data_IF_324415103412
#
_entry.id   IF_324415103412
#
_cell.length_a   1.000
_cell.length_b   1.000
_cell.length_c   1.000
_cell.angle_alpha   90.00
_cell.angle_beta   90.00
_cell.angle_gamma   90.00
#
_symmetry.space_group_name_H-M   'P 1'
#
loop_
_entity.id
_entity.type
_entity.pdbx_description
1 polymer ?
#
# COMPACT_ATOMS: atom_id res chain seq x y z
N UNK A 1 -13.24 -49.53 -13.27
CA UNK A 1 -12.28 -49.90 -13.92
C UNK A 1 -11.00 -48.85 -14.23
N UNK A 2 -10.16 -49.55 -13.81
CA UNK A 2 -8.45 -48.72 -14.09
C UNK A 2 -8.33 -48.87 -15.50
N UNK A 3 -7.92 -47.86 -16.07
CA UNK A 3 -7.12 -47.48 -17.05
C UNK A 3 -5.97 -46.47 -17.36
N UNK A 4 -4.43 -47.05 -16.61
CA UNK A 4 -2.85 -46.39 -16.82
C UNK A 4 -2.88 -46.05 -18.27
N UNK A 5 -2.49 -44.74 -18.05
CA UNK A 5 -1.23 -44.52 -19.32
C UNK A 5 -0.21 -43.86 -18.88
N UNK A 6 0.95 -44.97 -19.55
CA UNK A 6 2.38 -44.35 -19.44
C UNK A 6 2.85 -43.24 -19.91
N UNK A 7 4.19 -43.02 -19.01
CA UNK A 7 4.99 -42.76 -19.20
C UNK A 7 5.99 -42.67 -20.48
N UNK A 8 6.07 -41.65 -21.11
CA UNK A 8 7.38 -41.18 -22.50
C UNK A 8 7.99 -40.27 -22.33
N UNK A 9 9.04 -40.29 -22.01
CA UNK A 9 10.60 -39.42 -21.63
C UNK A 9 11.23 -39.36 -23.28
N UNK A 10 11.74 -37.58 -23.19
CA UNK A 10 12.46 -37.93 -24.51
C UNK A 10 13.51 -36.85 -24.14
N UNK A 11 14.24 -37.12 -24.31
CA UNK A 11 15.55 -36.73 -23.60
C UNK A 11 16.70 -36.05 -24.99
N UNK A 12 16.90 -35.33 -25.47
CA UNK A 12 18.62 -35.01 -26.67
C UNK A 12 18.12 -32.66 -26.16
N UNK A 13 19.31 -32.58 -26.06
CA UNK A 13 20.94 -33.09 -26.55
C UNK A 13 21.75 -31.64 -26.67
N UNK A 14 22.45 -31.31 -25.77
CA UNK A 14 23.38 -30.36 -26.07
C UNK A 14 24.36 -29.74 -27.17
N UNK A 15 24.34 -29.08 -27.31
CA UNK A 15 25.51 -27.86 -28.00
C UNK A 15 25.52 -26.54 -27.62
N UNK A 16 26.60 -26.20 -26.91
CA UNK A 16 27.58 -25.16 -26.45
C UNK A 16 28.41 -24.55 -27.81
N UNK A 17 28.55 -23.33 -27.87
CA UNK A 17 29.74 -23.02 -28.52
C UNK A 17 30.30 -21.60 -28.12
N UNK A 18 31.32 -21.48 -27.72
CA UNK A 18 32.15 -20.65 -26.98
C UNK A 18 33.03 -19.66 -28.09
N UNK A 19 32.58 -18.35 -28.47
CA UNK A 19 33.54 -17.75 -28.99
C UNK A 19 34.20 -16.57 -28.36
N UNK A 20 35.83 -16.60 -27.71
CA UNK A 20 36.00 -15.73 -27.76
C UNK A 20 36.97 -14.68 -28.79
N UNK A 21 37.24 -13.62 -28.90
CA UNK A 21 38.36 -12.85 -29.62
C UNK A 21 38.69 -11.56 -28.62
N UNK A 22 40.03 -11.72 -28.25
CA UNK A 22 40.59 -10.83 -27.78
C UNK A 22 41.47 -10.07 -28.86
N UNK A 23 41.14 -8.62 -28.97
CA UNK A 23 42.68 -7.74 -29.35
C UNK A 23 42.86 -6.83 -28.55
N UNK A 24 43.49 -6.23 -27.91
CA UNK A 24 45.04 -5.73 -27.99
C UNK A 24 45.16 -4.72 -28.57
N UNK A 25 45.60 -3.75 -27.98
CA UNK A 25 47.35 -2.21 -27.70
C UNK A 25 47.04 -1.60 -28.85
N UNK A 26 47.32 -0.58 -28.30
CA UNK A 26 48.86 0.23 -29.52
C UNK A 26 48.51 1.84 -28.75
N UNK A 27 49.10 2.01 -28.09
CA UNK A 27 50.83 2.41 -27.38
C UNK A 27 51.10 4.01 -28.40
N UNK A 28 51.11 5.15 -28.10
CA UNK A 28 52.82 5.85 -28.03
C UNK A 28 52.27 7.48 -27.99
N UNK A 29 52.69 7.99 -27.11
CA UNK A 29 53.73 9.12 -27.47
C UNK A 29 53.28 10.20 -27.50
N UNK A 30 53.48 11.54 -27.49
CA UNK A 30 54.58 12.35 -26.19
C UNK A 30 54.13 13.41 -26.21
N UNK A 31 55.46 14.33 -25.35
CA UNK A 31 55.68 15.80 -25.66
C UNK A 31 55.01 16.73 -25.51
N UNK A 32 55.03 17.15 -23.75
CA UNK A 32 55.57 18.88 -23.50
C UNK A 32 54.54 19.90 -23.64
N UNK A 33 54.94 21.34 -23.67
CA UNK A 33 55.57 22.23 -22.26
C UNK A 33 54.58 23.11 -21.82
N UNK A 34 55.00 23.33 -20.73
CA UNK A 34 54.46 24.80 -20.02
C UNK A 34 54.47 26.07 -20.64
N UNK A 35 53.36 26.45 -19.85
CA UNK A 35 53.88 28.14 -19.43
C UNK A 35 52.19 28.77 -18.78
N UNK A 36 52.18 28.83 -17.44
CA UNK A 36 52.02 30.23 -16.55
C UNK A 36 51.09 31.53 -17.05
N UNK A 37 50.44 31.82 -16.91
CA UNK A 37 50.19 32.93 -15.57
C UNK A 37 48.61 33.41 -15.78
N UNK A 38 47.85 33.79 -14.28
CA UNK A 38 47.50 35.46 -14.30
C UNK A 38 45.91 34.95 -14.14
N UNK A 39 45.51 35.53 -12.99
CA UNK A 39 44.24 35.70 -12.50
C UNK A 39 43.34 36.51 -13.43
N UNK A 40 41.85 36.55 -12.82
CA UNK A 40 41.13 37.44 -12.98
C UNK A 40 39.61 37.16 -12.87
N UNK A 41 39.64 37.55 -11.33
CA UNK A 41 37.90 37.04 -10.71
C UNK A 41 37.08 37.89 -11.50
N UNK A 42 36.18 37.75 -11.85
CA UNK A 42 34.86 38.15 -11.85
C UNK A 42 33.44 37.47 -11.78
N UNK A 43 32.70 37.64 -10.35
CA UNK A 43 31.67 36.97 -9.63
C UNK A 43 30.47 36.87 -10.90
N UNK A 44 29.75 36.08 -11.15
CA UNK A 44 28.73 35.56 -11.39
C UNK A 44 27.57 35.14 -10.77
N UNK A 45 26.40 35.80 -10.37
CA UNK A 45 25.27 35.76 -9.59
C UNK A 45 24.56 34.53 -9.89
N UNK A 46 24.84 33.37 -9.29
CA UNK A 46 23.87 31.89 -9.74
C UNK A 46 22.74 32.20 -8.81
N UNK A 47 21.72 32.47 -9.76
CA UNK A 47 20.32 32.16 -9.00
C UNK A 47 19.97 31.08 -8.56
N UNK A 48 20.31 30.69 -7.39
CA UNK A 48 19.96 28.91 -7.20
C UNK A 48 18.63 28.66 -7.66
N UNK A 49 18.35 27.87 -8.33
CA UNK A 49 16.85 27.34 -8.87
C UNK A 49 16.15 26.47 -7.37
N UNK A 50 15.11 26.88 -6.03
CA UNK A 50 14.86 26.45 -5.78
C UNK A 50 14.13 25.34 -6.12
N UNK A 51 15.04 23.98 -6.26
CA UNK A 51 14.33 22.61 -6.36
C UNK A 51 13.75 22.64 -5.16
N UNK A 52 12.31 22.40 -5.04
CA UNK A 52 11.95 22.05 -3.51
C UNK A 52 12.29 20.08 -3.94
N UNK A 53 13.46 19.68 -3.20
CA UNK A 53 13.77 18.23 -2.56
C UNK A 53 12.66 18.35 -1.80
N UNK A 54 11.97 16.82 -1.95
CA UNK A 54 10.65 16.39 -1.35
C UNK A 54 12.33 15.52 -0.62
N UNK A 55 11.63 16.46 0.94
CA UNK A 55 12.67 15.77 2.02
C UNK A 55 12.12 14.57 2.06
N UNK A 56 12.60 13.57 1.95
CA UNK A 56 12.54 11.99 3.04
C UNK A 56 12.63 12.27 4.51
N UNK A 57 11.87 11.65 5.09
CA UNK A 57 11.80 11.87 6.61
C UNK A 57 13.15 11.48 6.91
N UNK A 58 13.43 12.90 8.06
CA UNK A 58 14.77 12.53 8.66
C UNK A 58 14.70 11.24 9.65
N UNK A 59 16.28 10.59 9.60
CA UNK A 59 16.65 9.55 10.15
C UNK A 59 16.04 9.99 11.85
N UNK A 60 15.20 9.10 12.06
CA UNK A 60 15.03 8.89 13.38
C UNK A 60 16.11 8.93 14.53
N UNK A 61 16.23 9.49 15.98
CA UNK A 61 17.22 9.09 16.93
C UNK A 61 16.71 7.81 17.74
N UNK A 62 17.49 6.99 16.81
CA UNK A 62 17.53 5.20 17.56
C UNK A 62 18.80 4.60 17.60
N UNK A 63 19.26 3.98 18.53
CA UNK A 63 20.36 2.98 18.03
C UNK A 63 19.64 1.35 17.25
N UNK A 64 20.06 0.81 15.98
CA UNK A 64 19.64 -0.45 15.83
C UNK A 64 20.43 -1.10 16.57
N UNK A 65 19.79 -2.23 17.33
CA UNK A 65 19.79 -3.55 18.00
C UNK A 65 21.12 -4.31 17.52
N UNK A 66 21.36 -4.32 16.01
CA UNK A 66 22.01 -5.67 14.65
C UNK A 66 21.60 -6.68 15.11
N UNK A 67 20.35 -6.94 15.92
CA UNK A 67 19.57 -8.13 16.13
C UNK A 67 19.63 -9.10 14.57
N UNK A 68 19.82 -10.35 14.60
CA UNK A 68 20.05 -11.16 12.86
C UNK A 68 19.05 -12.10 12.91
N UNK A 69 18.40 -12.83 11.80
CA UNK A 69 17.24 -13.86 11.74
C UNK A 69 15.96 -12.82 10.97
N UNK A 70 14.72 -13.40 10.92
CA UNK A 70 13.82 -13.90 10.09
C UNK A 70 12.79 -13.46 11.09
N UNK A 71 12.36 -11.99 10.66
CA UNK A 71 11.11 -11.40 11.22
C UNK A 71 10.12 -11.75 10.51
N UNK A 72 8.88 -12.77 10.99
CA UNK A 72 7.50 -13.23 10.14
C UNK A 72 6.55 -12.40 10.51
N UNK A 73 6.09 -12.08 9.48
CA UNK A 73 4.79 -11.22 9.43
C UNK A 73 3.66 -11.54 8.12
N UNK A 74 2.58 -11.22 8.44
CA UNK A 74 1.41 -11.63 7.61
C UNK A 74 -0.12 -10.88 7.85
N UNK A 75 -0.38 -10.80 6.66
CA UNK A 75 -1.61 -9.66 6.91
C UNK A 75 -1.82 -9.38 5.01
N UNK A 76 -2.32 -7.37 5.48
CA UNK A 76 -2.97 -6.90 4.52
C UNK A 76 -2.01 -6.90 3.08
N UNK A 77 -2.83 -7.49 2.01
CA UNK A 77 -2.04 -7.30 0.92
C UNK A 77 -1.88 -5.78 0.05
N UNK A 78 -2.61 -5.10 0.98
CA UNK A 78 -2.87 -3.07 0.40
C UNK A 78 -1.65 -3.05 0.47
N UNK A 79 -0.63 -3.62 1.82
CA UNK A 79 0.87 -2.86 2.14
C UNK A 79 1.76 -3.72 1.50
N UNK A 80 1.87 -4.24 0.45
CA UNK A 80 2.46 -5.51 0.01
C UNK A 80 3.67 -4.79 -0.66
N UNK A 81 3.65 -3.70 -1.36
CA UNK A 81 4.89 -2.42 -2.08
C UNK A 81 5.74 -2.54 -1.37
N UNK A 82 4.89 -1.98 -0.14
CA UNK A 82 5.85 -1.21 1.18
C UNK A 82 6.15 -2.22 1.42
N UNK A 83 5.89 -3.15 2.14
CA UNK A 83 6.65 -4.43 2.65
C UNK A 83 7.84 -4.61 2.24
N UNK A 84 7.46 -4.68 0.91
CA UNK A 84 8.73 -5.41 -0.36
C UNK A 84 9.85 -4.35 -0.21
N UNK A 85 9.71 -2.75 -0.27
CA UNK A 85 10.45 -1.73 0.05
C UNK A 85 10.95 -2.07 1.28
N UNK A 86 10.49 -1.72 2.14
CA UNK A 86 11.08 -1.66 3.35
C UNK A 86 11.92 -2.78 4.23
N UNK A 87 11.31 -3.86 3.57
CA UNK A 87 11.99 -5.40 3.96
C UNK A 87 13.20 -5.20 2.92
N UNK A 88 13.86 -4.81 1.65
CA UNK A 88 14.79 -4.56 1.45
C UNK A 88 15.42 -3.93 1.92
N UNK A 89 15.00 -2.68 2.44
CA UNK A 89 15.67 -1.50 3.32
C UNK A 89 16.59 -2.22 4.98
N UNK A 90 15.81 -3.05 5.27
CA UNK A 90 15.74 -3.25 6.49
C UNK A 90 17.09 -4.93 6.39
N UNK A 91 16.93 -5.18 5.33
CA UNK A 91 18.18 -6.35 5.28
C UNK A 91 19.54 -5.47 4.58
N UNK A 92 19.47 -4.52 3.61
CA UNK A 92 20.24 -3.68 3.52
C UNK A 92 21.31 -3.10 5.05
N UNK A 93 20.58 -2.53 5.84
CA UNK A 93 21.06 -1.99 7.18
C UNK A 93 21.17 -2.71 8.17
N UNK A 94 20.36 -3.63 8.08
CA UNK A 94 21.03 -4.89 8.95
C UNK A 94 21.49 -6.03 8.42
N UNK A 95 22.47 -6.51 8.11
CA UNK A 95 22.55 -7.77 7.31
C UNK A 95 22.57 -8.68 8.53
N UNK A 96 21.97 -9.76 7.39
CA UNK A 96 21.28 -11.10 8.17
C UNK A 96 20.56 -10.75 9.00
N UNK A 97 19.35 -9.72 8.56
CA UNK A 97 18.08 -9.36 9.18
C UNK A 97 17.44 -9.92 8.24
N UNK A 98 16.34 -10.33 7.99
CA UNK A 98 15.22 -10.19 7.31
C UNK A 98 13.70 -10.05 7.53
N UNK A 99 13.20 -9.38 6.41
CA UNK A 99 11.42 -9.74 6.72
C UNK A 99 11.07 -10.60 6.23
N UNK A 100 10.19 -11.86 6.19
CA UNK A 100 9.15 -12.65 5.79
C UNK A 100 7.83 -11.89 5.72
N UNK A 101 7.23 -10.93 5.02
CA UNK A 101 5.92 -10.91 5.23
C UNK A 101 5.05 -11.69 3.72
N UNK A 102 3.82 -11.86 4.65
CA UNK A 102 2.98 -12.76 3.69
C UNK A 102 1.62 -11.88 3.53
N UNK A 103 1.34 -11.62 2.41
CA UNK A 103 0.34 -10.64 2.13
C UNK A 103 -1.39 -11.80 2.05
N UNK A 104 -1.39 -12.35 2.94
CA UNK A 104 -2.76 -13.03 2.87
C UNK A 104 -3.52 -12.42 3.34
N UNK A 105 -4.08 -11.29 3.24
CA UNK A 105 -5.08 -10.69 4.15
C UNK A 105 -5.07 -10.46 5.11
N UNK A 106 -5.95 -8.98 5.68
CA UNK A 106 -5.76 -8.45 6.82
C UNK A 106 -6.44 -9.65 8.11
N UNK A 107 -7.34 -10.39 7.63
CA UNK A 107 -8.26 -11.41 8.63
C UNK A 107 -7.37 -12.09 8.80
N UNK A 108 -6.69 -12.99 7.83
CA UNK A 108 -5.67 -13.87 8.14
C UNK A 108 -4.48 -13.34 9.24
N UNK A 109 -4.09 -12.50 8.55
CA UNK A 109 -2.53 -11.58 9.34
C UNK A 109 -3.79 -11.69 11.06
N UNK A 110 -4.80 -11.23 11.52
CA UNK A 110 -4.50 -11.15 12.68
C UNK A 110 -4.72 -12.45 13.37
N UNK A 111 -5.75 -13.10 12.94
CA UNK A 111 -5.83 -14.78 13.18
C UNK A 111 -3.97 -15.46 13.46
N UNK A 112 -3.52 -15.24 12.51
CA UNK A 112 -1.74 -15.60 12.76
C UNK A 112 -0.78 -15.07 13.89
N UNK A 113 -1.31 -13.61 14.22
CA UNK A 113 -0.68 -13.18 14.85
C UNK A 113 -1.40 -13.27 16.63
N UNK A 114 -2.30 -13.65 16.49
CA UNK A 114 -3.41 -14.29 17.22
C UNK A 114 -2.91 -15.58 17.90
N UNK A 115 -2.57 -16.53 16.55
CA UNK A 115 -2.11 -17.70 17.24
C UNK A 115 -0.58 -18.34 17.32
N UNK A 116 0.36 -16.68 17.56
CA UNK A 116 1.46 -16.71 17.42
C UNK A 116 2.33 -17.23 16.37
N UNK A 117 1.67 -17.24 14.97
CA UNK A 117 2.47 -18.11 14.10
C UNK A 117 3.26 -17.12 13.17
N UNK A 118 2.54 -15.08 13.15
CA UNK A 118 3.47 -14.11 12.83
C UNK A 118 3.62 -13.24 14.43
N UNK A 119 4.89 -12.65 13.67
CA UNK A 119 5.32 -11.70 15.17
C UNK A 119 4.62 -10.49 15.01
N UNK A 120 4.21 -9.74 13.89
CA UNK A 120 3.19 -8.61 13.88
C UNK A 120 2.26 -9.16 12.86
N UNK A 121 0.88 -8.08 12.74
CA UNK A 121 0.10 -8.60 11.58
C UNK A 121 0.16 -7.07 10.91
N UNK A 122 0.20 -7.19 9.78
CA UNK A 122 -0.85 -6.16 9.29
C UNK A 122 -1.96 -6.15 8.67
N UNK A 123 -2.50 -5.19 8.93
CA UNK A 123 -4.21 -4.92 8.83
C UNK A 123 -4.45 -3.42 8.52
N UNK A 124 -5.55 -3.70 7.44
CA UNK A 124 -5.87 -2.38 7.11
C UNK A 124 -7.54 -1.91 8.07
N UNK A 125 -7.66 -2.73 9.11
CA UNK A 125 -8.80 -2.90 10.41
C UNK A 125 -8.42 -3.01 11.44
N UNK A 126 -8.74 -2.05 12.32
CA UNK A 126 -8.08 -2.29 13.83
C UNK A 126 -8.82 -3.79 14.42
N UNK A 127 -8.35 -4.19 15.22
CA UNK A 127 -8.80 -5.65 16.18
C UNK A 127 -10.12 -5.21 16.49
N UNK A 128 -10.81 -6.18 16.38
CA UNK A 128 -12.33 -6.42 17.11
C UNK A 128 -11.93 -6.58 19.05
N UNK A 129 -13.01 -6.06 19.64
CA UNK A 129 -12.66 -6.61 20.94
C UNK A 129 -12.46 -7.54 21.46
N UNK A 130 -12.69 -8.63 20.57
CA UNK A 130 -12.81 -9.91 21.05
C UNK A 130 -11.26 -9.84 20.60
N UNK A 131 -11.06 -9.66 19.45
CA UNK A 131 -9.41 -10.00 18.59
C UNK A 131 -8.72 -9.31 19.87
N UNK A 132 -8.77 -8.09 20.33
CA UNK A 132 -8.01 -7.36 21.06
C UNK A 132 -7.63 -8.35 22.45
N UNK A 133 -8.56 -8.50 23.17
CA UNK A 133 -8.26 -9.88 23.96
C UNK A 133 -7.87 -10.77 24.31
N UNK A 134 -7.74 -11.38 22.69
CA UNK A 134 -7.10 -12.50 22.20
C UNK A 134 -5.62 -12.08 22.15
N UNK A 135 -5.32 -10.86 21.49
CA UNK A 135 -4.02 -10.42 21.13
C UNK A 135 -3.36 -10.33 22.73
N UNK A 136 -4.16 -9.87 23.41
CA UNK A 136 -3.56 -9.04 24.67
C UNK A 136 -2.91 -10.73 25.47
N UNK A 137 -4.07 -11.90 25.29
CA UNK A 137 -3.58 -13.12 25.78
C UNK A 137 -2.25 -14.05 25.27
N UNK A 138 -2.04 -13.35 24.24
CA UNK A 138 -1.21 -13.52 23.20
C UNK A 138 0.45 -12.75 23.31
N UNK A 139 0.14 -11.75 23.78
CA UNK A 139 1.01 -10.09 23.99
C UNK A 139 1.36 -10.88 26.15
N UNK A 140 1.03 -11.53 26.55
CA UNK A 140 1.53 -12.59 27.83
C UNK A 140 1.03 -11.24 28.57
N UNK A 141 -0.49 -10.90 28.47
CA UNK A 141 -1.64 -10.00 28.95
C UNK A 141 -0.95 -8.27 28.97
N UNK A 142 -0.13 -8.09 28.12
CA UNK A 142 -0.10 -6.63 27.58
C UNK A 142 -0.54 -6.62 26.38
N UNK A 143 -1.22 -5.12 26.11
CA UNK A 143 -1.87 -4.52 24.82
C UNK A 143 -1.23 -4.73 23.52
N UNK A 144 -1.86 -5.36 22.78
CA UNK A 144 -1.44 -4.94 21.20
C UNK A 144 -2.03 -3.57 20.73
N UNK A 145 -0.72 -2.48 20.24
CA UNK A 145 -0.53 -1.56 19.67
C UNK A 145 -0.98 -1.82 18.33
N UNK A 146 -1.73 -0.89 17.54
CA UNK A 146 -2.08 -0.47 16.03
C UNK A 146 -1.13 0.46 15.93
N UNK A 147 -0.02 0.33 15.24
CA UNK A 147 0.72 1.36 14.44
C UNK A 147 0.60 1.94 13.28
N UNK A 148 -0.38 2.66 12.84
CA UNK A 148 -0.28 2.85 11.52
C UNK A 148 0.16 3.68 10.53
N UNK A 149 0.98 2.51 10.07
CA UNK A 149 2.08 3.19 9.23
C UNK A 149 2.47 3.13 7.93
N UNK A 150 2.01 2.67 7.12
CA UNK A 150 1.27 2.40 6.09
C UNK A 150 -0.13 3.21 5.36
N UNK A 151 0.19 4.69 5.12
CA UNK A 151 -1.32 5.31 4.19
C UNK A 151 -1.12 4.97 2.46
N UNK A 152 -2.36 4.20 2.61
CA UNK A 152 -2.80 3.35 1.32
C UNK A 152 -4.05 4.08 0.68
N UNK A 153 -4.27 5.25 -0.50
CA UNK A 153 -5.45 5.59 -0.78
C UNK A 153 -5.89 4.21 -1.58
N UNK A 154 -7.66 4.21 -1.51
CA UNK A 154 -8.09 3.21 -2.24
C UNK A 154 -8.70 3.76 -3.72
N UNK A 155 -8.00 3.35 -4.54
CA UNK A 155 -8.70 3.70 -5.93
C UNK A 155 -9.69 2.44 -6.53
N UNK A 156 -10.57 3.49 -7.14
CA UNK A 156 -11.42 2.71 -8.08
C UNK A 156 -10.95 2.35 -9.18
N UNK A 157 -10.47 0.94 -9.43
CA UNK A 157 -9.61 0.82 -10.81
C UNK A 157 -11.27 0.51 -11.53
N UNK A 158 -10.52 0.54 -13.24
CA UNK A 158 -11.19 -0.12 -14.20
C UNK A 158 -10.08 -0.27 -15.33
N UNK A 159 -10.93 -0.58 -16.69
CA UNK A 159 -10.44 -1.32 -17.19
C UNK A 159 -11.00 -0.70 -18.84
N UNK A 160 -11.07 0.45 -19.21
CA UNK A 160 -11.72 0.96 -20.55
C UNK A 160 -10.60 1.14 -21.54
N UNK A 161 -11.01 0.72 -23.18
CA UNK A 161 -10.03 1.29 -24.11
C UNK A 161 -10.36 2.48 -24.71
N UNK A 162 -9.66 3.44 -24.61
CA UNK A 162 -9.83 5.15 -25.21
C UNK A 162 -10.59 5.68 -24.30
N UNK A 163 -11.03 4.90 -23.15
CA UNK A 163 -11.57 6.04 -21.96
C UNK A 163 -10.10 6.83 -20.97
N UNK A 164 -9.52 8.00 -21.40
CA UNK A 164 -8.66 8.56 -20.31
C UNK A 164 -9.31 8.86 -19.17
N UNK A 165 -10.36 8.81 -19.08
CA UNK A 165 -11.24 10.09 -17.90
C UNK A 165 -12.87 9.01 -17.32
N UNK A 166 -12.50 8.67 -16.46
CA UNK A 166 -14.20 8.21 -15.54
C UNK A 166 -14.46 8.79 -14.57
N UNK A 167 -15.48 10.13 -14.18
CA UNK A 167 -15.76 10.09 -12.98
C UNK A 167 -17.16 9.34 -12.81
N UNK A 168 -16.83 9.14 -11.39
CA UNK A 168 -17.82 8.28 -10.41
C UNK A 168 -18.70 8.46 -9.45
N UNK A 169 -19.69 8.90 -9.21
CA UNK A 169 -20.55 8.92 -7.78
C UNK A 169 -20.02 8.64 -7.06
N UNK A 170 -20.85 8.97 -5.46
CA UNK A 170 -20.39 7.90 -4.83
C UNK A 170 -21.93 6.61 -5.00
N UNK A 171 -23.05 7.31 -5.04
CA UNK A 171 -23.99 6.37 -5.63
C UNK A 171 -23.95 5.64 -6.52
N UNK A 172 -23.04 6.26 -7.79
CA UNK A 172 -22.77 5.67 -8.72
C UNK A 172 -21.81 4.10 -8.39
N UNK A 173 -20.99 4.38 -7.73
CA UNK A 173 -20.26 3.17 -6.98
C UNK A 173 -20.60 2.16 -6.21
N UNK A 174 -22.21 2.67 -5.39
CA UNK A 174 -23.39 1.62 -4.56
C UNK A 174 -24.32 1.04 -5.54
N UNK A 175 -24.78 1.56 -6.73
CA UNK A 175 -25.52 1.26 -7.92
C UNK A 175 -24.76 0.09 -8.31
N UNK A 176 -23.30 0.39 -8.75
CA UNK A 176 -22.14 -0.63 -9.77
C UNK A 176 -22.29 -1.90 -8.81
N UNK A 177 -21.93 -1.95 -7.74
CA UNK A 177 -21.52 -3.48 -6.84
C UNK A 177 -22.66 -3.59 -5.76
N UNK A 178 -23.72 -3.63 -6.03
CA UNK A 178 -24.60 -3.80 -6.11
C UNK A 178 -25.52 -4.42 -7.49
N UNK A 179 -25.32 -4.68 -8.30
CA UNK A 179 -25.63 -4.70 -9.87
C UNK A 179 -26.75 -3.81 -10.27
N UNK A 180 -26.89 -2.32 -9.71
CA UNK A 180 -28.41 -1.88 -10.16
C UNK A 180 -27.70 -1.28 -11.30
N UNK A 181 -26.58 -0.28 -11.39
CA UNK A 181 -25.80 0.02 -13.10
C UNK A 181 -24.99 -1.24 -13.50
N UNK A 182 -25.46 -1.76 -14.87
CA UNK A 182 -24.60 -2.96 -15.65
C UNK A 182 -23.88 -2.30 -16.57
N UNK A 183 -23.60 -1.30 -16.96
CA UNK A 183 -23.15 -0.72 -18.49
C UNK A 183 -22.57 0.38 -18.25
N UNK A 184 -21.42 0.80 -18.80
CA UNK A 184 -20.21 1.97 -18.70
C UNK A 184 -21.36 3.10 -19.48
N UNK A 185 -21.89 3.01 -19.86
CA UNK A 185 -23.01 4.19 -21.09
C UNK A 185 -24.30 4.21 -20.23
N UNK A 186 -24.59 3.72 -18.87
CA UNK A 186 -25.63 3.72 -18.13
C UNK A 186 -26.04 5.25 -17.93
N UNK A 187 -27.46 6.36 -18.01
CA UNK A 187 -27.36 7.50 -17.90
C UNK A 187 -26.73 7.94 -16.52
N UNK A 188 -26.94 7.37 -15.36
CA UNK A 188 -26.21 7.89 -14.16
C UNK A 188 -25.11 8.19 -14.25
N UNK A 189 -23.85 7.26 -14.94
CA UNK A 189 -22.19 7.46 -14.96
C UNK A 189 -22.55 8.67 -15.85
N UNK A 190 -22.90 8.69 -17.40
CA UNK A 190 -23.00 9.69 -18.21
C UNK A 190 -22.86 11.19 -17.66
N UNK A 191 -23.88 11.47 -16.83
CA UNK A 191 -24.52 12.66 -15.93
C UNK A 191 -23.41 13.03 -15.17
N UNK A 192 -22.47 12.27 -14.95
CA UNK A 192 -21.31 12.86 -14.20
C UNK A 192 -19.73 13.01 -15.56
N UNK A 193 -20.07 12.31 -16.60
CA UNK A 193 -19.29 12.50 -17.86
C UNK A 193 -19.76 13.50 -18.62
N UNK A 194 -20.15 14.63 -18.75
CA UNK A 194 -20.48 15.24 -19.85
C UNK A 194 -19.27 15.29 -20.56
N UNK A 195 -19.35 15.33 -21.92
CA UNK A 195 -18.47 15.54 -23.20
C UNK A 195 -17.60 14.34 -23.61
N UNK A 196 -17.56 13.22 -22.39
CA UNK A 196 -17.15 11.54 -22.63
C UNK A 196 -17.86 11.17 -23.38
N UNK A 197 -17.46 10.25 -24.31
CA UNK A 197 -18.20 8.82 -25.03
C UNK A 197 -18.05 7.97 -24.45
N UNK A 198 -18.41 7.49 -23.42
CA UNK A 198 -19.04 6.39 -22.63
C UNK A 198 -19.13 5.16 -23.68
N UNK A 199 -18.24 3.58 -23.26
CA UNK A 199 -18.64 2.63 -24.23
C UNK A 199 -20.24 2.00 -24.01
N UNK A 200 -20.65 1.11 -24.98
CA UNK A 200 -21.70 0.18 -24.71
C UNK A 200 -20.47 -0.83 -24.35
N UNK A 201 -20.38 -0.51 -23.02
CA UNK A 201 -19.63 -2.20 -22.96
C UNK A 201 -20.65 -2.53 -20.85
N UNK A 202 -20.69 -3.54 -20.71
CA UNK A 202 -21.23 -4.09 -19.61
C UNK A 202 -20.03 -3.84 -18.56
N UNK A 203 -20.10 -3.79 -17.32
CA UNK A 203 -19.29 -3.67 -16.15
C UNK A 203 -19.38 -5.04 -15.86
N UNK A 204 -17.97 -5.18 -15.33
CA UNK A 204 -17.79 -6.45 -14.83
C UNK A 204 -16.77 -6.39 -13.14
N UNK A 205 -17.67 -6.44 -12.52
CA UNK A 205 -17.15 -6.16 -11.17
C UNK A 205 -15.75 -7.31 -10.57
N UNK A 206 -15.45 -6.92 -9.85
CA UNK A 206 -13.98 -7.59 -9.07
C UNK A 206 -14.43 -7.37 -7.92
N UNK A 207 -14.37 -8.14 -6.60
CA UNK A 207 -13.98 -7.97 -5.36
C UNK A 207 -12.85 -9.06 -4.65
N UNK A 208 -12.71 -8.82 -3.32
CA UNK A 208 -11.36 -9.32 -2.80
C UNK A 208 -11.98 -10.21 -1.90
N UNK A 209 -11.36 -11.84 -2.39
CA UNK A 209 -12.66 -13.25 -1.93
C UNK A 209 -12.26 -13.90 -0.26
N UNK A 210 -10.61 -12.78 -0.42
CA UNK A 210 -10.13 -12.92 0.92
C UNK A 210 -10.83 -12.49 2.20
N UNK A 211 -10.65 -12.54 2.83
CA UNK A 211 -10.57 -11.23 4.59
C UNK A 211 -9.85 -10.27 4.87
N UNK A 212 -10.35 -9.15 3.44
CA UNK A 212 -9.31 -8.20 3.30
C UNK A 212 -10.17 -6.59 3.94
N UNK A 213 -8.59 -6.39 4.55
CA UNK A 213 -9.23 -5.25 4.94
C UNK A 213 -9.08 -3.83 4.02
N UNK A 214 -8.98 -4.08 3.33
CA UNK A 214 -9.68 -3.10 1.74
C UNK A 214 -11.08 -3.39 1.69
N UNK A 215 -11.57 -4.33 1.60
CA UNK A 215 -12.78 -4.58 1.46
C UNK A 215 -13.79 -3.82 2.66
N UNK A 216 -13.28 -3.77 3.92
CA UNK A 216 -13.70 -3.60 5.06
C UNK A 216 -13.73 -1.95 4.91
N UNK A 217 -12.59 -1.44 5.08
CA UNK A 217 -12.44 0.16 4.44
C UNK A 217 -13.68 0.28 3.36
N UNK A 218 -13.15 0.10 2.41
CA UNK A 218 -14.38 0.44 1.69
C UNK A 218 -15.74 0.47 1.28
N UNK A 219 -16.54 -0.72 1.99
CA UNK A 219 -18.06 -0.96 2.50
C UNK A 219 -18.11 -0.02 3.92
N UNK A 220 -17.03 0.42 4.72
CA UNK A 220 -17.40 1.58 5.88
C UNK A 220 -17.16 2.45 5.13
N UNK A 221 -16.97 3.08 3.88
CA UNK A 221 -16.81 4.36 3.40
C UNK A 221 -18.10 4.46 2.17
N UNK A 222 -18.39 3.55 1.73
CA UNK A 222 -19.92 3.35 0.87
C UNK A 222 -21.12 3.17 1.81
N UNK A 223 -20.84 3.13 3.09
CA UNK A 223 -22.25 2.90 4.58
C UNK A 223 -22.45 4.31 4.46
N UNK A 224 -20.93 5.46 4.88
CA UNK A 224 -21.16 6.31 5.67
C UNK A 224 -20.78 7.43 4.59
N UNK A 225 -20.61 7.57 3.34
CA UNK A 225 -20.97 8.52 2.36
C UNK A 225 -22.16 8.37 1.16
N UNK A 226 -22.80 7.12 2.05
CA UNK A 226 -24.13 7.14 0.95
C UNK A 226 -25.32 6.93 1.60
N UNK A 227 -25.28 8.11 2.49
CA UNK A 227 -26.50 7.81 3.37
C UNK A 227 -27.22 6.77 3.78
N UNK A 228 -26.30 5.49 4.07
CA UNK A 228 -27.08 4.46 4.28
C UNK A 228 -27.27 3.42 3.10
N UNK A 229 -27.13 3.78 2.11
CA UNK A 229 -27.45 2.83 0.67
C UNK A 229 -26.84 1.93 0.98
N UNK A 230 -26.13 1.64 1.05
CA UNK A 230 -24.78 0.40 1.27
C UNK A 230 -24.82 -0.11 2.64
N UNK A 231 -25.37 -1.35 2.89
CA UNK A 231 -25.67 -2.13 4.11
C UNK A 231 -24.26 -3.11 4.54
N UNK A 232 -23.50 -3.27 3.43
CA UNK A 232 -22.62 -4.29 3.67
C UNK A 232 -21.46 -3.57 4.84
N UNK A 233 -21.05 -4.57 5.65
CA UNK A 233 -19.59 -4.55 6.17
C UNK A 233 -18.58 -5.29 6.87
N UNK A 234 -17.75 -5.11 7.22
CA UNK A 234 -16.67 -6.44 7.79
C UNK A 234 -15.42 -6.86 6.13
N UNK A 235 -15.00 -7.62 6.82
CA UNK A 235 -13.52 -7.49 5.64
C UNK A 235 -14.24 -8.66 4.32
N UNK A 236 -15.43 -9.54 5.00
CA UNK A 236 -15.96 -10.40 3.71
C UNK A 236 -16.81 -9.37 2.87
N UNK A 237 -16.20 -9.50 1.64
CA UNK A 237 -17.22 -8.29 0.52
C UNK A 237 -18.58 -9.43 0.04
N UNK A 238 -19.32 -8.16 -0.14
CA UNK A 238 -21.07 -9.37 -0.78
C UNK A 238 -20.43 -9.75 -1.81
N UNK A 239 -20.96 -11.44 -2.74
CA UNK A 239 -20.85 -11.75 -3.50
C UNK A 239 -21.95 -12.18 -4.65
N UNK A 240 -22.78 -11.00 -4.21
CA UNK A 240 -23.71 -11.34 -5.01
C UNK A 240 -23.76 -10.70 -6.50
N UNK A 241 -23.10 -9.90 -6.94
CA UNK A 241 -22.30 -9.37 -8.05
C UNK A 241 -20.54 -9.46 -8.37
N UNK A 242 -20.27 -9.85 -9.38
CA UNK A 242 -19.07 -9.68 -9.97
C UNK A 242 -18.36 -11.05 -9.37
N UNK A 243 -17.10 -10.98 -9.49
CA UNK A 243 -16.42 -12.22 -9.13
C UNK A 243 -15.20 -11.97 -8.18
N UNK A 244 -14.72 -13.07 -7.58
CA UNK A 244 -14.01 -12.79 -6.48
C UNK A 244 -12.71 -13.11 -6.78
N UNK A 245 -11.51 -12.20 -6.62
CA UNK A 245 -10.41 -12.76 -6.79
C UNK A 245 -9.57 -12.05 -4.93
N UNK A 246 -8.42 -13.21 -5.04
CA UNK A 246 -7.09 -13.41 -3.93
C UNK A 246 -6.22 -12.50 -4.18
N UNK A 247 -6.57 -11.08 -2.59
CA UNK A 247 -5.51 -10.17 -2.69
C UNK A 247 -5.53 -8.51 -3.48
N UNK A 248 -4.95 -7.86 -3.27
CA UNK A 248 -4.73 -6.69 -4.06
C UNK A 248 -4.10 -6.86 -5.77
N UNK A 249 -3.35 -8.29 -5.81
CA UNK A 249 -2.22 -8.23 -6.91
C UNK A 249 -3.54 -8.87 -7.61
N UNK A 250 -4.41 -10.13 -7.34
CA UNK A 250 -5.23 -10.76 -8.16
C UNK A 250 -6.41 -10.04 -8.46
N UNK A 251 -6.87 -8.61 -7.70
CA UNK A 251 -7.98 -8.30 -7.96
C UNK A 251 -7.78 -7.25 -9.42
N UNK A 252 -6.28 -7.04 -9.42
CA UNK A 252 -5.98 -5.63 -10.18
C UNK A 252 -5.47 -6.81 -11.00
N UNK A 253 -4.99 -7.74 -11.17
CA UNK A 253 -4.73 -8.67 -12.37
C UNK A 253 -6.01 -8.91 -13.34
N UNK A 254 -7.25 -9.22 -12.64
CA UNK A 254 -8.55 -9.86 -13.28
C UNK A 254 -8.77 -8.42 -13.84
N UNK A 255 -8.80 -6.86 -12.88
CA UNK A 255 -9.29 -5.94 -13.98
C UNK A 255 -8.29 -5.40 -15.28
N UNK A 256 -7.23 -5.98 -14.97
CA UNK A 256 -6.31 -5.56 -16.20
C UNK A 256 -6.22 -6.43 -17.75
N UNK A 257 -6.93 -7.70 -16.99
CA UNK A 257 -7.35 -8.66 -18.27
C UNK A 257 -8.52 -8.71 -18.39
N UNK A 258 -9.18 -7.73 -17.93
CA UNK A 258 -10.55 -7.83 -18.06
C UNK A 258 -11.26 -6.56 -18.74
N UNK A 259 -11.40 -6.31 -20.10
CA UNK A 259 -11.86 -5.07 -20.52
C UNK A 259 -13.52 -5.00 -20.00
N UNK A 260 -13.77 -4.15 -19.53
CA UNK A 260 -14.99 -3.12 -19.13
C UNK A 260 -15.09 -3.76 -17.46
N UNK A 261 -13.75 -4.15 -17.04
CA UNK A 261 -14.12 -4.08 -15.73
C UNK A 261 -13.71 -3.43 -14.38
N UNK A 262 -13.82 -3.50 -12.76
CA UNK A 262 -13.86 -2.59 -12.51
C UNK A 262 -13.74 -3.01 -10.72
N UNK A 263 -12.99 -2.51 -10.14
CA UNK A 263 -13.28 -2.71 -8.59
C UNK A 263 -12.32 -1.94 -7.99
N UNK A 264 -12.40 -2.06 -6.63
CA UNK A 264 -11.66 -1.08 -5.18
C UNK A 264 -10.04 -2.21 -5.12
N UNK A 265 -9.42 -1.04 -4.72
CA UNK A 265 -7.80 -1.92 -4.64
C UNK A 265 -6.91 -0.53 -4.01
N UNK A 266 -5.94 -0.48 -3.49
CA UNK A 266 -4.87 0.17 -3.34
C UNK A 266 -4.32 0.66 -4.31
N UNK A 267 -3.96 2.29 -4.18
CA UNK A 267 -3.82 2.85 -5.68
C UNK A 267 -2.26 2.40 -6.44
N UNK A 268 -1.35 1.56 -5.80
CA UNK A 268 -0.42 1.27 -6.62
C UNK A 268 -0.71 -0.10 -7.25
N UNK A 269 -1.24 -0.28 -7.23
CA UNK A 269 -1.95 -2.10 -8.13
C UNK A 269 -2.76 -1.04 -9.09
N UNK A 270 -3.50 -0.26 -8.77
CA UNK A 270 -4.59 0.41 -10.39
C UNK A 270 -3.49 0.84 -11.29
N UNK A 271 -3.76 0.87 -12.50
CA UNK A 271 -3.72 1.05 -13.74
C UNK A 271 -4.27 2.16 -14.28
N UNK A 272 -5.44 1.89 -14.27
CA UNK A 272 -6.51 3.07 -14.38
C UNK A 272 -7.27 3.28 -13.66
N UNK A 273 -7.29 4.74 -13.19
CA UNK A 273 -8.11 4.96 -11.50
C UNK A 273 -9.60 6.00 -12.43
N UNK A 274 -10.42 5.85 -11.53
CA UNK A 274 -11.40 6.52 -11.79
C UNK A 274 -11.54 7.74 -10.97
N UNK A 275 -11.91 8.89 -10.99
CA UNK A 275 -12.07 10.39 -10.38
C UNK A 275 -13.40 10.13 -9.48
N UNK A 276 -12.99 10.33 -8.35
CA UNK A 276 -14.61 9.69 -7.56
C UNK A 276 -15.02 11.19 -7.02
N UNK A 277 -16.62 11.43 -6.87
CA UNK A 277 -16.98 12.56 -6.39
C UNK A 277 -17.97 12.34 -5.00
N UNK A 278 -16.87 12.66 -4.32
CA UNK A 278 -17.67 12.83 -2.27
C UNK A 278 -18.97 13.56 -2.09
N UNK A 279 -19.39 14.27 -3.18
CA UNK A 279 -20.35 15.21 -3.10
C UNK A 279 -19.76 17.00 -3.48
N UNK A 280 -19.05 17.32 -3.47
CA UNK A 280 -18.45 18.38 -4.16
C UNK A 280 -17.83 18.59 -5.19
N UNK A 281 -18.05 17.87 -5.84
CA UNK A 281 -17.49 17.09 -7.56
C UNK A 281 -16.70 16.13 -7.35
N UNK A 282 -16.34 15.72 -8.72
CA UNK A 282 -15.36 14.43 -9.03
C UNK A 282 -13.65 15.07 -8.40
N UNK A 283 -12.85 14.74 -7.68
CA UNK A 283 -11.43 14.49 -7.12
C UNK A 283 -11.12 13.28 -7.62
N UNK A 284 -9.55 14.12 -8.50
CA UNK A 284 -8.90 13.09 -8.99
C UNK A 284 -7.92 12.30 -7.82
N UNK A 285 -7.43 11.32 -7.54
CA UNK A 285 -6.20 10.57 -6.81
C UNK A 285 -5.35 11.28 -6.74
N UNK A 286 -5.10 11.82 -6.12
CA UNK A 286 -3.75 12.70 -5.74
C UNK A 286 -2.61 12.35 -4.53
N UNK A 287 -1.39 12.75 -4.10
CA UNK A 287 -1.56 12.57 -3.00
C UNK A 287 -1.76 14.37 -1.96
N UNK A 288 -2.01 15.19 -3.21
CA UNK A 288 -2.55 16.70 -2.78
C UNK A 288 -3.71 16.67 -2.03
N UNK A 289 -4.99 15.66 -2.96
CA UNK A 289 -6.35 15.82 -2.11
C UNK A 289 -6.30 14.60 -1.20
N UNK A 290 -5.47 13.36 -1.33
CA UNK A 290 -5.38 12.60 -0.23
C UNK A 290 -4.54 13.21 1.51
N UNK A 291 -3.68 14.07 1.07
CA UNK A 291 -3.17 15.03 2.09
C UNK A 291 -4.09 16.46 2.36
N UNK A 292 -4.96 16.56 1.76
CA UNK A 292 -6.13 17.44 2.57
C UNK A 292 -7.42 16.64 3.24
N UNK A 293 -7.54 15.98 3.03
CA UNK A 293 -8.39 14.14 3.80
C UNK A 293 -7.59 13.95 5.14
N UNK A 294 -6.44 13.87 4.94
CA UNK A 294 -5.30 13.53 6.14
C UNK A 294 -5.37 14.44 7.06
N UNK A 295 -5.81 15.62 6.81
CA UNK A 295 -4.91 17.20 7.71
C UNK A 295 -6.03 17.22 9.36
N UNK A 296 -7.51 16.36 8.72
CA UNK A 296 -8.24 16.47 9.36
C UNK A 296 -8.46 14.75 10.12
N UNK A 297 -7.77 13.74 9.73
CA UNK A 297 -7.88 12.89 10.48
C UNK A 297 -7.97 12.79 12.02
N UNK A 298 -8.29 12.19 12.40
CA UNK A 298 -8.62 11.94 14.30
C UNK A 298 -8.14 10.22 14.85
N UNK A 299 -7.87 10.37 16.50
CA UNK A 299 -7.44 8.79 16.52
C UNK A 299 -8.63 9.04 17.89
N UNK A 300 -9.27 7.43 17.60
CA UNK A 300 -9.94 7.10 18.68
C UNK A 300 -9.01 6.90 20.02
N UNK A 301 -8.32 6.34 20.07
CA UNK A 301 -7.36 6.03 21.20
C UNK A 301 -6.35 7.23 21.72
N UNK A 302 -5.75 7.25 22.27
CA UNK A 302 -4.61 8.09 23.00
C UNK A 302 -3.56 6.88 23.29
N UNK A 303 -2.22 7.75 23.46
CA UNK A 303 -0.89 7.35 23.67
C UNK A 303 -0.24 6.82 22.17
N UNK A 304 0.20 5.31 22.93
CA UNK A 304 1.07 4.75 21.77
C UNK A 304 -0.12 3.61 20.64
N UNK A 305 -1.22 3.49 21.14
CA UNK A 305 -2.02 2.56 20.52
C UNK A 305 -2.64 3.73 19.40
N UNK A 306 -2.79 3.55 18.38
CA UNK A 306 -3.01 4.53 17.72
C UNK A 306 -4.33 3.86 16.55
N UNK A 307 -5.80 4.21 17.18
CA UNK A 307 -6.51 3.62 16.18
C UNK A 307 -7.46 4.53 15.60
N UNK A 308 -7.45 4.88 14.61
CA UNK A 308 -7.69 6.17 13.21
C UNK A 308 -9.37 6.10 13.39
N UNK A 309 -10.05 7.10 13.81
CA UNK A 309 -11.58 7.07 13.46
C UNK A 309 -11.67 7.20 12.29
N UNK A 310 -11.95 6.12 11.21
CA UNK A 310 -12.04 6.09 9.49
C UNK A 310 -13.14 6.58 9.25
N UNK A 311 -14.16 6.28 10.58
CA UNK A 311 -15.98 6.68 9.92
C UNK A 311 -15.70 8.35 9.70
N UNK A 312 -15.03 9.00 10.89
CA UNK A 312 -15.43 10.35 10.48
C UNK A 312 -13.99 11.10 9.17
N UNK A 313 -13.12 10.36 9.16
CA UNK A 313 -12.33 10.24 7.58
C UNK A 313 -13.45 9.81 6.64
N UNK A 314 -14.46 8.82 6.44
CA UNK A 314 -15.24 8.75 5.29
C UNK A 314 -16.63 9.15 5.24
N UNK A 315 -16.83 10.07 6.06
CA UNK A 315 -17.52 11.40 6.35
C UNK A 315 -17.54 12.27 5.76
N UNK A 316 -15.92 12.91 5.14
CA UNK A 316 -15.66 13.94 5.20
C UNK A 316 -16.29 14.11 3.71
N UNK A 317 -16.75 15.63 3.04
CA UNK A 317 -17.15 16.28 1.95
C UNK A 317 -16.82 17.38 1.23
N UNK A 318 -15.57 17.91 1.43
CA UNK A 318 -15.15 19.35 1.29
C UNK A 318 -14.01 18.91 -0.58
N UNK A 319 -14.26 20.20 -0.51
CA UNK A 319 -13.64 20.11 -1.94
C UNK A 319 -12.28 20.13 -2.47
N UNK A 320 -12.18 19.27 -2.88
CA UNK A 320 -10.42 18.36 -3.49
C UNK A 320 -9.79 17.84 -2.13
N UNK A 321 -10.92 17.08 -1.23
CA UNK A 321 -10.53 15.94 -0.34
C UNK A 321 -11.12 14.62 -1.04
N UNK A 322 -9.98 13.65 -1.21
CA UNK A 322 -10.23 12.13 -1.26
C UNK A 322 -10.25 11.43 0.07
N UNK A 323 -11.07 11.13 0.97
CA UNK A 323 -11.03 10.88 1.91
C UNK A 323 -10.81 9.04 2.05
N UNK A 324 -11.15 8.60 0.90
CA UNK A 324 -11.28 7.09 0.61
C UNK A 324 -9.73 6.53 1.00
N UNK A 325 -9.50 6.43 2.10
CA UNK A 325 -7.78 6.13 2.39
C UNK A 325 -7.82 5.02 3.71
N UNK A 326 -6.88 3.98 3.19
CA UNK A 326 -6.77 3.23 4.61
C UNK A 326 -5.17 3.68 5.29
N UNK A 327 -5.59 3.35 6.43
CA UNK A 327 -4.71 3.43 7.28
C UNK A 327 -3.93 1.91 7.39
N UNK A 328 -3.09 1.12 7.20
CA UNK A 328 -2.78 -0.17 7.43
C UNK A 328 -1.95 0.03 8.59
N UNK A 329 -2.18 -0.74 9.65
CA UNK A 329 -1.55 -1.09 11.22
C UNK A 329 -0.76 -2.14 11.12
N UNK A 330 0.51 -1.44 11.69
CA UNK A 330 1.29 -3.00 12.00
C UNK A 330 1.07 -3.30 13.51
N UNK A 331 0.08 -4.65 13.51
CA UNK A 331 -0.39 -4.70 15.24
C UNK A 331 0.66 -5.60 15.87
N UNK A 332 1.35 -5.19 16.79
CA UNK A 332 2.49 -5.34 17.57
C UNK A 332 2.24 -5.66 19.35
N UNK A 333 2.39 -6.64 20.12
CA UNK A 333 2.53 -6.40 21.17
C UNK A 333 3.20 -5.40 22.06
N UNK A 334 3.02 -4.68 22.65
CA UNK A 334 3.52 -3.46 23.46
C UNK A 334 4.87 -3.75 24.20
N UNK A 335 4.11 -5.26 24.68
CA UNK A 335 5.37 -5.90 25.45
C UNK A 335 5.19 -7.21 24.95
N UNK A 336 6.35 -8.30 25.95
CA UNK A 336 6.03 -9.61 26.31
C UNK A 336 6.66 -10.74 25.02
N UNK A 337 7.13 -9.97 24.17
CA UNK A 337 8.22 -10.45 23.09
C UNK A 337 9.67 -11.05 23.86
N UNK A 338 9.97 -12.14 23.61
CA UNK A 338 11.78 -12.56 24.03
C UNK A 338 12.34 -11.22 23.64
N UNK A 339 13.56 -10.91 24.26
CA UNK A 339 14.09 -9.42 24.11
C UNK A 339 14.44 -9.38 22.20
N UNK A 340 15.10 -11.34 22.24
CA UNK A 340 15.58 -10.85 20.24
C UNK A 340 14.47 -10.75 19.75
N UNK A 341 13.56 -11.24 19.83
CA UNK A 341 12.12 -10.79 19.20
C UNK A 341 11.83 -9.37 18.80
N UNK A 342 12.06 -8.92 20.22
CA UNK A 342 11.70 -7.50 20.59
C UNK A 342 12.39 -6.59 19.53
N UNK A 343 13.95 -6.50 19.52
CA UNK A 343 15.07 -5.96 18.89
C UNK A 343 14.25 -6.16 17.27
N UNK A 344 14.58 -7.32 17.08
CA UNK A 344 13.99 -7.51 15.46
C UNK A 344 12.91 -6.20 14.97
N UNK A 345 11.53 -6.47 16.02
CA UNK A 345 10.27 -5.36 15.31
C UNK A 345 10.66 -4.09 15.63
N UNK A 346 11.70 -3.50 17.06
CA UNK A 346 11.62 -2.30 16.64
C UNK A 346 13.05 -1.86 15.45
N UNK A 347 13.73 -2.99 15.21
CA UNK A 347 14.86 -2.40 13.99
C UNK A 347 14.11 -2.14 12.97
N UNK A 348 13.19 -3.14 12.13
CA UNK A 348 12.09 -3.16 11.19
C UNK A 348 11.29 -2.00 10.98
N UNK A 349 10.39 -1.63 12.41
CA UNK A 349 9.91 -0.60 12.59
C UNK A 349 10.20 0.42 12.36
N UNK A 350 11.95 1.20 13.32
CA UNK A 350 12.41 2.25 12.80
C UNK A 350 12.63 2.44 11.48
N UNK A 351 13.71 1.64 10.25
CA UNK A 351 13.92 1.74 9.45
C UNK A 351 12.84 2.00 8.58
N UNK A 352 11.06 1.25 8.78
CA UNK A 352 10.22 1.24 8.08
C UNK A 352 9.36 3.10 8.01
N UNK A 353 9.67 3.72 8.93
CA UNK A 353 9.52 4.55 9.39
C UNK A 353 10.90 5.90 9.26
N UNK A 354 11.90 5.00 9.00
CA UNK A 354 13.11 6.18 8.26
C UNK A 354 12.36 6.69 6.81
N UNK A 355 12.04 5.24 6.58
CA UNK A 355 11.57 5.01 4.75
C UNK A 355 10.01 5.78 4.42
N UNK A 356 9.84 6.96 5.08
CA UNK A 356 8.83 7.41 4.38
C UNK A 356 9.19 8.76 3.78
N UNK A 357 9.14 8.73 2.22
CA UNK A 357 10.06 9.18 1.47
C UNK A 357 9.18 8.80 -0.14
N UNK A 358 9.98 9.98 -0.85
CA UNK A 358 9.59 9.57 -2.17
C UNK A 358 9.37 8.26 -2.89
N UNK A 359 10.48 7.46 -3.16
CA UNK A 359 10.14 5.96 -3.29
C UNK A 359 9.15 5.04 -2.56
N UNK A 360 8.43 5.20 -1.31
CA UNK A 360 7.19 4.73 -1.05
C UNK A 360 6.01 5.72 -1.75
N UNK A 361 5.90 7.07 -1.40
CA UNK A 361 5.33 7.43 -2.41
C UNK A 361 5.08 6.94 -3.99
N UNK A 362 6.34 6.98 -4.55
CA UNK A 362 6.37 5.83 -6.59
C UNK A 362 5.37 4.78 -6.19
N UNK A 363 5.73 3.84 -4.88
CA UNK A 363 4.30 2.88 -4.60
C UNK A 363 3.41 2.80 -4.36
N UNK A 364 2.79 4.05 -4.46
CA UNK A 364 1.60 4.74 -4.55
C UNK A 364 0.85 4.76 -3.21
N UNK A 365 1.55 4.82 -2.32
CA UNK A 365 1.57 5.15 -0.50
C UNK A 365 1.76 6.71 -0.19
N UNK A 366 0.84 6.95 0.88
CA UNK A 366 1.47 8.10 1.05
C UNK A 366 2.31 8.62 2.53
N UNK A 367 3.47 9.16 2.21
CA UNK A 367 4.41 9.02 3.47
C UNK A 367 3.74 9.53 4.89
N UNK A 368 3.88 8.97 5.90
CA UNK A 368 3.82 9.78 7.25
C UNK A 368 5.15 10.57 7.37
N UNK A 369 4.53 12.07 8.28
CA UNK A 369 5.25 12.97 8.23
C UNK A 369 5.05 13.57 9.75
N UNK A 370 5.85 14.54 10.06
CA UNK A 370 5.51 15.51 11.08
C UNK A 370 5.18 14.89 12.32
N UNK A 371 4.49 15.34 13.21
CA UNK A 371 3.84 14.94 14.65
C UNK A 371 3.08 13.99 14.54
N UNK A 372 2.65 12.77 13.89
CA UNK A 372 2.28 11.81 13.64
C UNK A 372 3.23 11.04 13.15
N UNK A 373 4.49 11.27 12.50
CA UNK A 373 5.70 10.15 12.57
C UNK A 373 5.97 10.25 13.79
N UNK A 374 6.51 11.44 14.43
CA UNK A 374 7.30 11.40 16.08
C UNK A 374 6.26 11.06 16.76
N UNK A 375 5.03 10.64 16.93
CA UNK A 375 4.20 9.73 17.76
C UNK A 375 4.35 8.20 17.31
N UNK A 376 4.56 7.46 16.21
CA UNK A 376 4.55 6.06 15.44
C UNK A 376 6.12 6.12 16.06
N UNK A 377 7.26 6.75 16.23
CA UNK A 377 8.67 6.59 16.58
C UNK A 377 8.20 6.16 18.09
N UNK A 378 8.05 6.94 19.21
CA UNK A 378 7.60 7.07 20.39
C UNK A 378 7.36 5.95 20.74
N UNK A 379 5.77 5.46 19.66
CA UNK A 379 5.12 4.00 19.86
C UNK A 379 6.25 2.76 19.57
N UNK A 380 7.24 2.91 18.53
CA UNK A 380 7.82 2.06 18.29
C UNK A 380 9.16 1.95 19.11
N UNK A 381 9.74 3.22 19.98
CA UNK A 381 10.60 2.94 20.83
C UNK A 381 10.30 2.25 22.31
N UNK A 382 9.16 1.94 22.79
CA UNK A 382 8.37 2.06 23.90
C UNK A 382 8.10 0.66 23.81
N UNK A 383 8.13 -0.26 22.58
CA UNK A 383 7.79 -1.62 22.93
C UNK A 383 8.58 -2.56 23.35
N UNK A 384 8.37 -3.32 23.86
CA UNK A 384 9.56 -4.09 25.39
C UNK A 384 9.03 -5.73 24.74
N UNK A 385 10.23 -6.16 25.44
CA UNK A 385 10.50 -7.51 25.58
C UNK A 385 9.94 -8.31 26.96
#
# INVERSE_FOLDING_TARGET
VIRNFKRTAALAGIAALSSATLVACGDDSDSTDSTKDTAATTAADSTSSDSTDAAGAEKGDYELSGETGTLVAEGASSQQNAMEYFGAEYAAEVPGANLAYNPSGSGAGIKNFIANQATFAGSDSALKDDEAEQAKERCGGNEAWHLPMVIGPIAIAYNLDGVDEVNLSVDNLVDIFQGNITNWNDEAIAANNEGTELPDQEIRVFFRSDESGTSDNFQKFLAAASDGKWTGEGKAFPNAVGTGANGSSGVAQEVNATPGAITYVEAGFAEQKANVDFGAGPVELTAENVGTALDKMEFKTEGHNMVVDSKALFAQHEDGAYPLVMTTYEIVCSAGYDDSTANLVKDFLNIALDRQDSELEGEGFIPVSGSYLERLRDAVNAING
#
